data_IF_256153511384
#
_entry.id   IF_256153511384
#
_cell.length_a   1.000
_cell.length_b   1.000
_cell.length_c   1.000
_cell.angle_alpha   90.00
_cell.angle_beta   90.00
_cell.angle_gamma   90.00
#
_symmetry.space_group_name_H-M   'P 1'
#
loop_
_entity.id
_entity.type
_entity.pdbx_description
1 polymer ?
#
# COMPACT_ATOMS: atom_id res chain seq x y z
N UNK A 1 -24.12 30.25 29.17
CA UNK A 1 -24.71 31.85 29.47
C UNK A 1 -25.39 32.33 28.50
N UNK A 2 -25.79 33.27 28.64
CA UNK A 2 -26.72 34.02 27.88
C UNK A 2 -26.01 35.41 27.48
N UNK A 3 -25.19 35.80 25.97
CA UNK A 3 -24.59 36.77 26.20
C UNK A 3 -26.13 37.62 25.02
N UNK A 4 -25.97 39.00 25.77
CA UNK A 4 -27.41 39.57 25.57
C UNK A 4 -26.53 41.29 24.91
N UNK A 5 -26.84 41.60 23.68
CA UNK A 5 -26.02 42.71 23.05
C UNK A 5 -27.58 43.78 23.09
N UNK A 6 -27.75 44.80 23.80
CA UNK A 6 -28.74 45.55 24.14
C UNK A 6 -29.24 45.76 26.02
N UNK A 7 -30.40 46.74 25.45
CA UNK A 7 -30.74 47.01 26.94
C UNK A 7 -31.84 46.06 27.49
N UNK A 8 -31.77 45.66 28.38
CA UNK A 8 -32.67 44.18 29.10
C UNK A 8 -34.11 44.98 29.89
N UNK A 9 -35.02 44.58 29.48
CA UNK A 9 -36.36 45.89 29.89
C UNK A 9 -36.91 45.23 30.74
N UNK A 10 -36.37 43.74 31.34
CA UNK A 10 -36.58 43.19 32.51
C UNK A 10 -36.21 41.09 32.24
N UNK A 11 -35.76 40.91 33.47
CA UNK A 11 -35.74 39.35 34.13
C UNK A 11 -36.87 38.79 34.98
N UNK A 12 -37.65 37.93 34.17
CA UNK A 12 -38.80 37.39 34.91
C UNK A 12 -38.22 36.77 36.36
N UNK A 13 -39.25 37.29 37.06
CA UNK A 13 -39.47 36.96 38.77
C UNK A 13 -39.45 35.05 38.81
N UNK A 14 -38.93 34.73 40.63
CA UNK A 14 -38.39 33.51 40.28
C UNK A 14 -40.01 32.54 40.52
N UNK A 15 -40.96 32.12 39.40
CA UNK A 15 -41.58 31.58 39.85
C UNK A 15 -42.36 30.93 38.61
N UNK A 16 -42.46 31.49 37.68
CA UNK A 16 -43.34 31.18 36.17
C UNK A 16 -42.62 30.63 35.57
N UNK A 17 -43.35 28.96 34.80
CA UNK A 17 -43.47 28.65 34.12
C UNK A 17 -42.54 29.17 32.59
N UNK A 18 -41.64 29.58 32.57
CA UNK A 18 -41.27 29.93 31.37
C UNK A 18 -40.43 31.43 31.47
N UNK A 19 -39.38 31.46 31.87
CA UNK A 19 -38.83 32.95 31.58
C UNK A 19 -38.30 32.83 30.40
N UNK A 20 -38.93 34.42 29.71
CA UNK A 20 -39.00 34.73 28.62
C UNK A 20 -38.27 36.22 29.28
N UNK A 21 -36.96 35.71 27.79
CA UNK A 21 -36.05 37.33 27.82
C UNK A 21 -36.84 38.80 26.95
N UNK A 22 -37.00 39.64 27.44
CA UNK A 22 -37.54 40.83 26.55
C UNK A 22 -36.91 41.78 26.60
N UNK A 23 -35.95 41.87 25.15
CA UNK A 23 -34.82 42.73 24.24
C UNK A 23 -35.68 43.98 23.67
N UNK A 24 -34.96 44.75 23.82
CA UNK A 24 -35.49 45.94 23.08
C UNK A 24 -35.00 46.03 21.28
N UNK A 25 -35.80 46.63 20.40
CA UNK A 25 -35.67 46.75 19.13
C UNK A 25 -34.08 47.13 18.46
N UNK A 26 -33.60 45.49 18.00
CA UNK A 26 -32.23 45.86 17.73
C UNK A 26 -31.07 45.04 18.66
N UNK A 27 -31.74 44.53 19.62
CA UNK A 27 -30.85 43.56 20.52
C UNK A 27 -30.98 42.06 20.10
N UNK A 28 -29.65 41.44 20.46
CA UNK A 28 -29.47 40.07 19.81
C UNK A 28 -29.48 39.10 21.05
N UNK A 29 -29.70 38.21 21.37
CA UNK A 29 -29.15 37.11 22.24
C UNK A 29 -29.21 35.79 22.05
N UNK A 30 -27.73 35.17 21.99
CA UNK A 30 -27.01 34.50 21.47
C UNK A 30 -26.78 33.46 22.61
N UNK A 31 -27.13 32.54 22.57
CA UNK A 31 -27.11 31.17 23.58
C UNK A 31 -25.27 31.08 23.48
N UNK A 32 -24.41 31.97 24.23
CA UNK A 32 -22.94 31.02 24.76
C UNK A 32 -22.81 29.89 24.81
N UNK A 33 -23.08 28.94 23.50
CA UNK A 33 -22.22 27.67 23.80
C UNK A 33 -21.46 27.52 23.07
N UNK A 34 -20.33 26.76 23.65
CA UNK A 34 -18.73 26.45 23.15
C UNK A 34 -19.13 26.21 21.67
N UNK A 35 -19.66 26.81 21.00
CA UNK A 35 -19.16 26.63 19.40
C UNK A 35 -18.63 25.76 18.50
N UNK A 36 -17.38 25.99 19.20
CA UNK A 36 -15.68 25.60 18.57
C UNK A 36 -15.41 23.89 19.42
N UNK A 37 -15.92 23.84 20.42
CA UNK A 37 -15.61 23.03 21.36
C UNK A 37 -15.14 21.28 20.59
N UNK A 38 -16.44 21.38 19.31
CA UNK A 38 -16.62 20.12 18.55
C UNK A 38 -15.72 20.16 17.41
N UNK A 39 -15.77 21.52 16.90
CA UNK A 39 -14.18 21.32 15.61
C UNK A 39 -12.87 20.71 16.42
N UNK A 40 -12.45 21.54 17.26
CA UNK A 40 -11.39 21.00 18.47
C UNK A 40 -11.25 19.36 18.45
N UNK A 41 -12.11 18.99 19.37
CA UNK A 41 -12.24 17.37 19.31
C UNK A 41 -11.69 16.95 18.61
N UNK A 42 -12.34 16.98 16.44
CA UNK A 42 -12.46 16.21 15.47
C UNK A 42 -10.92 16.86 15.34
N UNK A 43 -10.02 18.25 15.28
CA UNK A 43 -9.24 18.07 14.88
C UNK A 43 -8.12 17.39 15.78
N UNK A 44 -8.02 17.48 17.38
CA UNK A 44 -7.40 16.73 17.95
C UNK A 44 -7.72 15.05 17.74
N UNK A 45 -8.76 14.61 16.94
CA UNK A 45 -9.13 13.36 16.86
C UNK A 45 -8.22 13.14 15.62
N UNK A 46 -8.00 13.75 14.45
CA UNK A 46 -7.18 13.74 13.35
C UNK A 46 -6.00 14.07 13.33
N UNK A 47 -5.63 14.63 14.45
CA UNK A 47 -3.81 14.74 14.12
C UNK A 47 -3.56 13.57 15.25
N UNK A 48 -3.70 13.16 16.02
CA UNK A 48 -3.59 11.65 17.12
C UNK A 48 -3.48 10.79 16.03
N UNK A 49 -4.82 9.95 14.87
CA UNK A 49 -4.83 9.39 14.40
C UNK A 49 -3.43 9.57 13.13
N UNK A 50 -3.50 11.09 12.62
CA UNK A 50 -2.11 10.72 11.76
C UNK A 50 -0.90 10.55 12.73
N UNK A 51 -0.46 11.10 13.77
CA UNK A 51 0.60 10.91 14.79
C UNK A 51 0.77 9.31 14.95
N UNK A 52 -0.02 8.77 15.47
CA UNK A 52 0.11 7.33 15.50
C UNK A 52 0.44 6.08 14.11
N UNK A 53 -0.03 6.86 12.92
CA UNK A 53 0.61 6.38 11.76
C UNK A 53 1.78 6.53 11.47
N UNK A 54 2.02 7.51 11.46
CA UNK A 54 3.33 7.96 11.52
C UNK A 54 4.35 7.38 12.70
N UNK A 55 3.90 7.42 13.48
CA UNK A 55 4.97 6.63 14.97
C UNK A 55 5.06 5.17 14.78
N UNK A 56 3.90 4.61 14.16
CA UNK A 56 3.96 2.56 14.32
C UNK A 56 4.13 2.68 12.79
N UNK A 57 4.80 3.36 12.12
CA UNK A 57 5.11 3.34 9.95
C UNK A 57 4.20 2.08 9.64
N UNK A 58 3.01 2.30 10.05
CA UNK A 58 1.83 2.05 9.00
C UNK A 58 1.18 2.55 8.06
N UNK A 59 0.70 2.67 6.96
CA UNK A 59 0.01 3.63 6.18
C UNK A 59 -0.93 3.73 6.31
N UNK A 60 -1.96 4.52 6.14
CA UNK A 60 -3.40 4.47 6.72
C UNK A 60 -4.31 4.52 5.17
N UNK A 61 -4.76 3.32 4.97
CA UNK A 61 -5.43 3.04 4.11
C UNK A 61 -6.91 2.93 4.04
N UNK A 62 -7.38 3.80 5.05
CA UNK A 62 -8.46 4.53 5.31
C UNK A 62 -9.06 4.37 3.80
N UNK A 63 -10.50 4.33 3.21
CA UNK A 63 -11.27 4.29 2.04
C UNK A 63 -11.29 6.36 1.60
N UNK A 64 -11.25 6.71 2.90
CA UNK A 64 -11.81 8.13 2.75
C UNK A 64 -10.30 8.94 2.30
N UNK A 65 -9.34 8.55 2.66
CA UNK A 65 -7.66 8.96 2.10
C UNK A 65 -7.28 8.34 0.77
N UNK A 66 -8.06 7.12 0.49
CA UNK A 66 -8.06 5.96 -0.86
C UNK A 66 -8.99 6.70 -2.12
N UNK A 67 -9.79 7.47 -1.35
CA UNK A 67 -10.85 8.59 -2.39
C UNK A 67 -10.12 9.47 -2.72
N UNK A 68 -8.83 10.41 -2.31
CA UNK A 68 -8.37 11.80 -3.02
C UNK A 68 -7.21 10.96 -3.68
N UNK A 69 -7.31 9.92 -3.54
CA UNK A 69 -6.01 9.28 -4.52
C UNK A 69 -6.71 8.60 -5.72
N UNK A 70 -7.21 9.27 -7.36
CA UNK A 70 -7.81 8.74 -8.01
C UNK A 70 -6.90 7.31 -8.82
N UNK A 71 -6.56 6.93 -9.86
CA UNK A 71 -5.89 5.99 -10.43
C UNK A 71 -4.53 5.98 -9.97
N UNK A 72 -4.14 5.44 -9.02
CA UNK A 72 -2.56 5.33 -8.20
C UNK A 72 -2.08 5.08 -9.04
N UNK A 73 -1.11 5.93 -9.65
CA UNK A 73 0.37 5.17 -10.17
C UNK A 73 0.93 4.13 -9.59
N UNK A 74 1.47 3.20 -10.06
CA UNK A 74 2.50 2.09 -8.86
C UNK A 74 3.90 3.09 -8.56
N UNK A 75 3.72 4.04 -8.50
CA UNK A 75 4.74 4.84 -7.92
C UNK A 75 4.51 5.38 -6.69
N UNK A 76 3.39 6.00 -6.55
CA UNK A 76 2.45 6.28 -5.53
C UNK A 76 1.97 5.73 -4.47
N UNK A 77 1.77 4.65 -5.35
CA UNK A 77 1.53 3.14 -4.33
C UNK A 77 2.60 3.18 -3.55
N UNK A 78 3.63 2.68 -4.34
CA UNK A 78 5.43 2.71 -3.64
C UNK A 78 5.39 3.46 -2.56
N UNK A 79 5.41 4.83 -2.57
CA UNK A 79 5.66 5.82 -1.98
C UNK A 79 5.38 5.62 -0.46
N UNK A 80 3.34 5.36 -0.87
CA UNK A 80 2.54 5.30 0.38
C UNK A 80 2.85 4.01 1.21
N UNK A 81 3.52 3.10 0.78
CA UNK A 81 4.33 1.71 1.30
C UNK A 81 5.81 1.92 1.56
N UNK A 82 6.13 3.06 1.26
CA UNK A 82 7.54 3.19 2.29
C UNK A 82 7.93 2.86 3.37
N UNK A 83 7.37 3.31 4.17
CA UNK A 83 7.95 3.37 5.68
C UNK A 83 7.82 1.89 6.16
N UNK A 84 6.14 1.19 5.46
CA UNK A 84 6.00 -0.23 6.07
C UNK A 84 7.17 -0.82 5.62
N UNK A 85 7.50 -1.05 4.61
CA UNK A 85 8.81 -1.20 3.52
C UNK A 85 10.08 -1.48 4.54
N UNK A 86 10.39 -0.07 4.95
CA UNK A 86 11.70 0.16 5.66
C UNK A 86 11.40 -0.80 6.79
N UNK A 87 9.91 -0.71 7.66
CA UNK A 87 10.17 -1.52 9.00
C UNK A 87 9.68 -3.26 8.58
N UNK A 88 10.21 -3.22 7.34
CA UNK A 88 9.98 -4.84 6.70
C UNK A 88 11.29 -5.28 7.19
N UNK A 89 12.14 -4.32 6.15
CA UNK A 89 13.78 -4.92 5.71
C UNK A 89 14.70 -4.51 7.27
N UNK A 90 14.29 -3.58 8.67
CA UNK A 90 14.73 -3.68 9.74
C UNK A 90 14.24 -5.38 10.37
N UNK A 91 12.88 -5.93 10.19
CA UNK A 91 12.66 -7.06 10.56
C UNK A 91 13.24 -8.94 9.98
N UNK A 92 13.52 -8.03 8.29
CA UNK A 92 14.22 -9.35 7.80
C UNK A 92 15.30 -9.20 8.22
N UNK A 93 15.86 -8.17 8.78
CA UNK A 93 17.17 -8.69 9.33
C UNK A 93 17.40 -9.84 10.29
N UNK A 94 16.33 -9.38 11.44
CA UNK A 94 16.20 -10.23 12.31
C UNK A 94 16.16 -11.57 12.21
N UNK A 95 14.94 -11.48 11.23
CA UNK A 95 14.24 -13.04 10.99
C UNK A 95 15.27 -13.96 10.23
N UNK A 96 15.98 -13.27 9.20
CA UNK A 96 16.87 -13.85 8.43
C UNK A 96 17.77 -14.48 9.13
N UNK A 97 18.66 -13.68 10.09
CA UNK A 97 19.63 -14.38 10.52
C UNK A 97 18.65 -16.20 11.50
N UNK A 98 17.38 -15.82 11.87
CA UNK A 98 16.83 -16.86 12.92
C UNK A 98 16.69 -18.13 11.75
N UNK A 99 16.39 -17.40 10.52
CA UNK A 99 16.01 -18.69 9.40
C UNK A 99 17.31 -19.21 8.91
N UNK A 100 18.12 -18.32 8.66
CA UNK A 100 19.69 -19.05 8.50
C UNK A 100 20.18 -19.78 9.31
N UNK A 101 19.97 -19.14 10.58
CA UNK A 101 20.53 -20.27 11.89
C UNK A 101 19.75 -21.70 12.26
N UNK A 102 18.59 -21.23 11.46
CA UNK A 102 17.41 -22.84 11.41
C UNK A 102 17.75 -23.37 10.04
N UNK A 103 18.42 -22.98 8.93
CA UNK A 103 18.98 -24.13 7.62
C UNK A 103 19.95 -24.50 8.21
N UNK A 104 20.85 -24.23 8.83
CA UNK A 104 22.55 -24.63 9.43
C UNK A 104 21.91 -25.74 10.31
N UNK A 105 20.85 -25.48 11.63
CA UNK A 105 20.84 -26.48 12.31
C UNK A 105 20.13 -27.73 11.23
N UNK A 106 19.14 -27.64 9.84
CA UNK A 106 18.56 -28.76 9.72
C UNK A 106 19.44 -29.37 8.69
N UNK A 107 20.67 -28.47 8.03
CA UNK A 107 21.42 -29.08 7.12
C UNK A 107 22.61 -29.66 8.46
N UNK A 108 23.01 -29.58 9.24
CA UNK A 108 23.66 -30.21 10.26
C UNK A 108 23.24 -31.66 10.26
N UNK A 109 21.58 -31.47 10.82
CA UNK A 109 21.20 -32.72 11.23
C UNK A 109 21.07 -33.78 9.93
N UNK A 110 20.59 -33.41 8.97
CA UNK A 110 20.94 -34.16 7.66
C UNK A 110 22.01 -34.91 7.56
N UNK A 111 23.22 -33.89 7.35
CA UNK A 111 24.45 -34.59 7.06
C UNK A 111 25.23 -35.63 8.52
N UNK A 112 24.53 -35.38 9.59
CA UNK A 112 24.88 -36.09 10.75
C UNK A 112 24.03 -36.92 11.12
N UNK A 113 22.90 -36.80 10.97
CA UNK A 113 21.94 -37.90 11.53
C UNK A 113 21.05 -38.35 10.46
N UNK A 114 21.03 -38.43 9.29
CA UNK A 114 20.22 -38.89 8.41
C UNK A 114 20.97 -39.80 7.61
N UNK A 115 22.25 -39.35 6.83
CA UNK A 115 23.33 -39.79 5.84
C UNK A 115 24.55 -38.86 6.13
N UNK A 116 25.08 -40.02 6.80
CA UNK A 116 26.60 -39.57 6.76
C UNK A 116 27.41 -39.51 5.27
N UNK A 117 27.15 -40.28 4.30
CA UNK A 117 27.84 -39.96 3.21
C UNK A 117 27.21 -38.52 2.10
N UNK A 118 26.75 -37.78 2.64
CA UNK A 118 26.05 -36.48 2.52
C UNK A 118 26.78 -35.31 2.98
N UNK A 119 27.74 -35.83 3.97
CA UNK A 119 28.32 -34.41 4.73
C UNK A 119 29.20 -33.89 3.88
N UNK A 120 30.36 -33.78 2.82
CA UNK A 120 30.94 -33.14 1.75
C UNK A 120 29.67 -32.07 0.82
N UNK A 121 28.78 -32.76 0.53
CA UNK A 121 27.31 -32.60 -0.45
C UNK A 121 27.19 -31.08 1.05
N UNK A 122 26.53 -31.02 1.45
CA UNK A 122 26.18 -30.72 2.67
C UNK A 122 26.76 -29.45 3.15
N UNK A 123 28.01 -29.40 3.21
CA UNK A 123 28.70 -28.44 3.23
C UNK A 123 29.23 -27.64 2.48
N UNK A 124 28.84 -27.95 1.07
CA UNK A 124 28.86 -27.32 -0.40
C UNK A 124 27.65 -26.62 -0.22
N UNK A 125 25.97 -27.27 -0.08
CA UNK A 125 25.26 -26.93 -0.58
C UNK A 125 24.88 -25.31 0.80
N UNK A 126 25.13 -23.90 -0.11
CA UNK A 126 24.98 -22.65 0.44
C UNK A 126 23.47 -22.05 0.13
N UNK A 127 22.06 -22.18 1.48
CA UNK A 127 21.01 -21.61 1.10
C UNK A 127 20.90 -20.41 2.01
N UNK A 128 20.01 -19.23 1.40
CA UNK A 128 20.20 -18.28 1.57
C UNK A 128 18.21 -17.71 1.43
N UNK A 129 17.76 -17.27 2.48
CA UNK A 129 16.11 -17.31 2.80
C UNK A 129 15.91 -15.60 1.79
N UNK A 130 14.97 -15.78 0.84
CA UNK A 130 14.79 -14.49 0.02
C UNK A 130 13.34 -14.47 0.28
N UNK A 131 13.21 -13.59 1.14
CA UNK A 131 11.65 -12.59 1.61
C UNK A 131 11.29 -11.75 0.75
N UNK A 132 9.85 -11.74 0.23
CA UNK A 132 9.37 -11.44 -0.52
C UNK A 132 8.10 -10.51 -0.21
N UNK A 133 8.13 -9.48 0.27
CA UNK A 133 7.44 -8.46 0.64
C UNK A 133 5.99 -8.36 -0.11
N UNK A 134 4.01 -8.76 0.51
CA UNK A 134 3.57 -8.19 -0.71
C UNK A 134 3.48 -6.66 -0.99
N UNK A 135 3.25 -6.42 -2.19
CA UNK A 135 3.07 -4.90 -2.58
C UNK A 135 1.76 -5.02 -3.72
N UNK A 136 0.74 -4.02 -2.93
CA UNK A 136 -0.40 -3.78 -4.18
C UNK A 136 0.41 -3.18 -5.33
N UNK A 137 -0.33 -3.99 -6.39
CA UNK A 137 0.70 -3.59 -8.34
C UNK A 137 -0.52 -2.78 -9.25
N UNK A 138 0.11 -1.99 -9.86
CA UNK A 138 -0.91 -1.64 -10.90
C UNK A 138 -0.70 -2.42 -12.18
N UNK A 139 -1.47 -3.56 -12.43
CA UNK A 139 -0.85 -4.74 -13.68
C UNK A 139 -0.44 -3.78 -14.98
N UNK A 140 -1.53 -2.93 -15.33
CA UNK A 140 -1.77 -2.00 -16.37
C UNK A 140 -0.07 -1.26 -16.66
N UNK A 141 0.25 -0.45 -15.66
CA UNK A 141 1.76 0.04 -15.87
C UNK A 141 2.62 -0.79 -15.69
N UNK A 142 2.81 -2.17 -14.94
CA UNK A 142 3.36 -3.08 -15.59
C UNK A 142 3.84 -3.73 -16.57
N UNK A 143 2.90 -4.00 -16.91
CA UNK A 143 2.43 -4.29 -18.63
C UNK A 143 3.57 -3.00 -19.98
N UNK A 144 2.71 -2.36 -19.57
CA UNK A 144 3.10 -1.19 -20.32
C UNK A 144 4.62 -0.81 -20.40
N UNK A 145 4.69 -0.68 -18.97
CA UNK A 145 6.76 -1.14 -19.08
C UNK A 145 7.06 -2.01 -19.57
N UNK A 146 6.91 -3.91 -19.22
CA UNK A 146 6.97 -4.53 -19.59
C UNK A 146 7.22 -4.06 -21.58
N UNK A 147 6.51 -4.06 -22.21
CA UNK A 147 5.84 -3.31 -23.47
C UNK A 147 7.30 -3.00 -23.63
N UNK A 148 7.34 -1.84 -23.42
CA UNK A 148 8.04 -0.51 -23.46
C UNK A 148 9.72 -0.70 -23.46
N UNK A 149 9.76 -1.91 -22.39
CA UNK A 149 11.65 -2.39 -22.42
C UNK A 149 11.85 -3.62 -23.39
N UNK A 150 10.84 -3.80 -24.21
CA UNK A 150 11.20 -4.91 -25.36
C UNK A 150 11.19 -4.64 -26.81
N UNK A 151 9.98 -3.33 -26.80
CA UNK A 151 9.69 -2.84 -28.16
C UNK A 151 10.10 -1.53 -28.07
N UNK A 152 11.29 -0.95 -27.78
CA UNK A 152 11.53 -0.07 -27.94
C UNK A 152 13.55 0.62 -28.23
N UNK A 153 13.61 -0.21 -26.86
CA UNK A 153 15.01 -0.08 -26.91
C UNK A 153 15.75 -1.53 -26.12
N UNK A 154 16.40 -2.67 -26.46
CA UNK A 154 16.53 -3.67 -25.83
C UNK A 154 17.02 -3.52 -24.78
N UNK A 155 16.67 -2.77 -23.24
CA UNK A 155 17.20 -2.99 -22.43
C UNK A 155 16.88 -4.56 -21.50
N UNK A 156 15.56 -5.23 -21.88
CA UNK A 156 15.29 -6.46 -21.57
C UNK A 156 15.29 -7.53 -22.38
N UNK A 157 15.96 -8.77 -22.46
CA UNK A 157 15.24 -9.84 -23.35
C UNK A 157 13.71 -10.30 -23.16
N UNK A 158 13.52 -10.45 -24.12
CA UNK A 158 12.22 -10.75 -24.35
C UNK A 158 11.67 -12.48 -23.63
N UNK A 159 12.36 -13.03 -23.24
CA UNK A 159 12.38 -14.45 -22.58
C UNK A 159 12.18 -13.48 -20.97
N UNK A 160 13.14 -12.83 -20.39
CA UNK A 160 13.05 -11.68 -19.08
C UNK A 160 12.27 -11.34 -18.86
N UNK A 161 11.57 -10.73 -19.97
CA UNK A 161 9.96 -9.91 -19.69
C UNK A 161 8.87 -11.11 -19.59
N UNK A 162 8.74 -11.76 -20.34
CA UNK A 162 7.71 -13.48 -19.95
C UNK A 162 7.82 -13.78 -18.71
N UNK A 163 9.07 -14.02 -18.54
CA UNK A 163 9.46 -14.09 -17.28
C UNK A 163 8.88 -13.29 -15.81
N UNK A 164 9.25 -12.28 -15.75
CA UNK A 164 8.47 -11.12 -15.06
C UNK A 164 7.49 -10.71 -15.31
N UNK A 165 6.58 -11.40 -15.99
CA UNK A 165 4.95 -11.25 -16.55
C UNK A 165 4.26 -12.08 -15.00
N UNK A 166 3.55 -11.51 -14.40
CA UNK A 166 2.61 -12.04 -13.49
C UNK A 166 1.47 -12.91 -14.17
N UNK A 167 1.26 -13.08 -15.52
CA UNK A 167 -0.10 -14.05 -15.83
C UNK A 167 1.13 -15.30 -16.25
N UNK A 168 2.01 -15.47 -16.40
CA UNK A 168 2.54 -16.07 -16.77
C UNK A 168 3.01 -17.27 -15.79
N UNK A 169 2.48 -18.51 -16.12
CA UNK A 169 2.94 -19.63 -14.90
C UNK A 169 3.94 -20.40 -15.59
N UNK A 170 4.70 -19.90 -17.11
CA UNK A 170 5.49 -21.15 -17.41
C UNK A 170 5.88 -20.14 -18.36
N UNK A 171 7.55 -19.97 -18.02
CA UNK A 171 7.94 -19.21 -19.21
C UNK A 171 8.50 -19.57 -20.47
N UNK A 172 8.94 -20.54 -20.43
CA UNK A 172 9.76 -21.52 -21.56
C UNK A 172 8.20 -21.76 -22.38
N UNK A 173 7.41 -22.33 -21.65
CA UNK A 173 5.80 -22.54 -22.86
C UNK A 173 5.22 -21.49 -23.36
N UNK A 174 5.22 -20.69 -22.79
CA UNK A 174 5.13 -19.56 -23.16
C UNK A 174 5.96 -18.82 -24.67
N UNK A 175 6.86 -18.48 -24.45
CA UNK A 175 7.88 -18.31 -25.41
C UNK A 175 7.59 -18.94 -26.68
N UNK A 176 7.50 -20.30 -26.39
CA UNK A 176 7.51 -21.47 -27.46
C UNK A 176 6.40 -21.30 -28.71
N UNK A 177 5.00 -20.95 -27.54
CA UNK A 177 3.56 -20.57 -28.48
C UNK A 177 3.74 -18.88 -28.95
N UNK A 178 4.18 -18.40 -28.38
CA UNK A 178 4.53 -16.83 -28.94
C UNK A 178 5.38 -16.96 -30.31
N UNK A 179 6.47 -18.17 -30.52
CA UNK A 179 7.41 -18.63 -31.49
C UNK A 179 6.07 -19.53 -32.55
N UNK A 180 5.60 -19.98 -32.14
CA UNK A 180 4.32 -20.78 -32.89
C UNK A 180 3.90 -19.93 -33.30
N UNK A 181 3.24 -18.83 -33.04
CA UNK A 181 2.40 -17.74 -33.15
C UNK A 181 2.71 -16.81 -34.97
N UNK A 182 4.17 -16.37 -33.84
CA UNK A 182 4.83 -15.85 -35.12
C UNK A 182 5.50 -16.91 -36.41
N UNK A 183 5.63 -17.67 -36.37
CA UNK A 183 5.73 -18.24 -36.92
C UNK A 183 4.31 -19.12 -37.79
N UNK A 184 3.25 -18.56 -37.66
CA UNK A 184 2.34 -18.75 -38.15
C UNK A 184 1.75 -17.16 -39.11
N UNK A 185 1.65 -16.07 -38.72
CA UNK A 185 1.85 -15.27 -39.00
C UNK A 185 2.56 -14.86 -40.15
N UNK A 186 3.72 -15.41 -40.03
CA UNK A 186 5.01 -14.78 -40.96
C UNK A 186 4.57 -16.00 -42.00
N UNK A 187 4.03 -17.26 -41.70
CA UNK A 187 3.73 -18.21 -43.25
C UNK A 187 2.74 -17.46 -43.82
N UNK A 188 1.30 -16.72 -42.71
CA UNK A 188 0.28 -16.17 -43.74
C UNK A 188 0.31 -15.04 -44.62
N UNK A 189 1.84 -14.04 -43.95
CA UNK A 189 2.01 -13.15 -44.32
C UNK A 189 2.57 -13.26 -46.44
N UNK A 190 3.49 -14.58 -46.06
CA UNK A 190 4.08 -15.15 -46.94
C UNK A 190 2.83 -15.59 -47.88
N UNK A 191 1.59 -16.10 -47.39
CA UNK A 191 0.65 -16.32 -48.40
C UNK A 191 -0.12 -15.42 -49.49
N UNK A 192 -0.42 -14.44 -48.68
CA UNK A 192 -0.85 -13.10 -49.14
C UNK A 192 0.18 -11.87 -49.81
N UNK A 193 0.73 -12.71 -51.35
CA UNK A 193 1.41 -11.42 -52.44
C UNK A 193 0.49 -10.94 -52.54
N UNK A 194 0.77 -9.41 -52.24
CA UNK A 194 -0.22 -8.43 -52.76
C UNK A 194 -0.60 -8.56 -53.90
N UNK A 195 -1.77 -8.25 -54.12
CA UNK A 195 -2.45 -7.43 -55.93
C UNK A 195 -2.31 -6.36 -55.59
#
# INVERSE_FOLDING_TARGET
>A
MIAVTGKVLGLAEKGEQGKVLQIEKEGNAEYLSWDHAPESVKLEIETLLELIYTCTQTPNISFSQMKGLGNLSGVALKLMFMDAHMKVENKIELFGEMFQRRLNLIKAICSKAVDTSLEAEAKLLNIEPVFKPYMPRNDKEEMDTLTTATGGKAVLSRKTAITNNLFVSDPDMELEEILKEEAKESQLDALEPTE
#
